data_IF_598492601550
#
_entry.id   IF_598492601550
#
_cell.length_a   1.000
_cell.length_b   1.000
_cell.length_c   1.000
_cell.angle_alpha   90.00
_cell.angle_beta   90.00
_cell.angle_gamma   90.00
#
_symmetry.space_group_name_H-M   'P 1'
#
loop_
_entity.id
_entity.type
_entity.pdbx_description
1 polymer ?
#
# COMPACT_ATOMS: atom_id res chain seq x y z
N UNK A 1 7.87 17.18 -15.39
CA UNK A 1 9.55 17.89 -15.61
C UNK A 1 9.80 18.62 -16.25
N UNK A 2 9.09 18.81 -17.41
CA UNK A 2 9.21 19.84 -18.08
C UNK A 2 9.65 21.42 -17.71
N UNK A 3 8.46 21.51 -17.21
CA UNK A 3 8.27 22.94 -15.93
C UNK A 3 9.90 22.49 -14.71
N UNK A 4 9.71 21.58 -14.09
CA UNK A 4 10.71 21.42 -13.11
C UNK A 4 12.41 21.14 -13.66
N UNK A 5 12.30 21.46 -14.90
CA UNK A 5 13.53 21.63 -15.97
C UNK A 5 14.06 22.80 -16.30
N UNK A 6 12.85 23.94 -16.19
CA UNK A 6 12.91 24.82 -16.87
C UNK A 6 13.33 25.64 -15.72
N UNK A 7 12.75 25.53 -13.92
CA UNK A 7 12.83 25.88 -12.84
C UNK A 7 14.15 25.57 -12.06
N UNK A 8 14.81 24.65 -12.91
CA UNK A 8 16.51 24.09 -12.43
C UNK A 8 17.34 25.28 -13.22
N UNK A 9 16.88 25.57 -14.77
CA UNK A 9 17.66 26.00 -15.46
C UNK A 9 17.34 28.18 -14.95
N UNK A 10 16.38 28.31 -14.33
CA UNK A 10 16.64 29.44 -13.74
C UNK A 10 17.18 30.36 -13.01
N UNK A 11 17.38 29.08 -11.84
CA UNK A 11 18.05 29.16 -10.49
C UNK A 11 19.14 29.07 -10.73
N UNK A 12 19.52 28.47 -11.93
CA UNK A 12 21.18 27.96 -12.08
C UNK A 12 21.31 26.73 -10.89
N UNK A 13 20.86 25.72 -10.84
CA UNK A 13 20.71 24.85 -10.21
C UNK A 13 22.42 24.10 -10.40
N UNK A 14 22.72 23.61 -10.17
CA UNK A 14 24.23 22.95 -10.35
C UNK A 14 23.93 21.15 -10.10
N UNK A 15 23.94 20.61 -11.29
CA UNK A 15 23.39 18.82 -10.78
C UNK A 15 21.88 18.68 -10.56
N UNK A 16 21.08 18.99 -11.17
CA UNK A 16 19.36 18.91 -10.45
C UNK A 16 19.16 17.46 -10.37
N UNK A 17 18.91 17.17 -9.41
CA UNK A 17 18.14 15.91 -9.44
C UNK A 17 16.55 15.78 -9.74
N UNK A 18 16.24 15.11 -10.87
CA UNK A 18 14.93 14.73 -11.35
C UNK A 18 14.55 13.27 -10.58
N UNK A 19 13.96 13.42 -9.32
CA UNK A 19 12.91 12.28 -9.14
C UNK A 19 11.58 11.91 -9.51
N UNK A 20 11.55 10.75 -10.36
CA UNK A 20 10.14 10.66 -10.91
C UNK A 20 9.01 9.20 -9.85
N UNK A 21 8.22 9.69 -9.70
CA UNK A 21 7.55 8.50 -8.76
C UNK A 21 6.49 8.03 -9.52
N UNK A 22 6.77 6.55 -9.79
CA UNK A 22 5.66 5.53 -10.45
C UNK A 22 6.67 5.59 -11.90
N UNK A 23 6.38 4.83 -12.76
CA UNK A 23 6.59 4.54 -14.31
C UNK A 23 5.83 5.11 -15.29
N UNK A 24 5.17 6.14 -15.23
CA UNK A 24 4.22 6.68 -15.83
C UNK A 24 4.03 6.78 -17.25
N UNK A 25 5.26 7.83 -17.46
CA UNK A 25 5.55 8.95 -18.72
C UNK A 25 6.95 8.16 -19.55
N UNK A 26 6.80 6.72 -19.88
CA UNK A 26 7.79 5.74 -20.22
C UNK A 26 8.13 6.49 -22.53
N UNK A 27 6.93 6.70 -22.69
CA UNK A 27 7.31 6.91 -23.78
C UNK A 27 7.71 8.23 -24.19
N UNK A 28 7.12 9.27 -23.46
CA UNK A 28 8.18 10.23 -23.39
C UNK A 28 9.54 10.31 -22.63
N UNK A 29 10.57 9.90 -21.97
CA UNK A 29 11.18 9.94 -21.22
C UNK A 29 12.20 9.78 -21.49
N UNK A 30 13.00 9.58 -22.68
CA UNK A 30 14.23 9.68 -23.99
C UNK A 30 14.60 11.06 -24.28
N UNK A 31 13.54 11.82 -24.39
CA UNK A 31 13.32 13.37 -24.73
C UNK A 31 13.78 13.45 -23.88
N UNK A 32 13.18 13.79 -22.89
CA UNK A 32 13.17 14.47 -21.30
C UNK A 32 14.76 14.15 -20.71
N UNK A 33 15.38 13.03 -20.20
CA UNK A 33 16.47 12.75 -20.08
C UNK A 33 17.38 13.60 -21.13
N UNK A 34 17.32 13.64 -22.07
CA UNK A 34 18.52 14.13 -22.77
C UNK A 34 17.98 15.88 -22.67
N UNK A 35 17.08 16.35 -22.35
CA UNK A 35 16.96 17.73 -21.60
C UNK A 35 17.48 17.86 -20.17
N UNK A 36 17.50 17.17 -19.04
CA UNK A 36 18.25 16.60 -17.86
C UNK A 36 19.35 16.67 -18.24
N UNK A 37 19.94 15.68 -19.01
CA UNK A 37 21.38 15.69 -19.25
C UNK A 37 22.14 17.06 -19.65
N UNK A 38 21.28 17.80 -20.39
CA UNK A 38 21.84 19.32 -21.43
C UNK A 38 22.09 20.30 -20.14
N UNK A 39 21.64 20.13 -18.96
CA UNK A 39 21.60 20.94 -18.07
C UNK A 39 22.26 20.48 -16.36
N UNK A 40 23.33 19.27 -16.91
CA UNK A 40 24.29 18.38 -16.10
C UNK A 40 23.46 17.73 -14.91
N UNK A 41 22.11 17.39 -15.16
CA UNK A 41 21.09 16.65 -14.24
C UNK A 41 20.90 15.36 -14.06
N UNK A 42 20.52 14.41 -13.15
CA UNK A 42 20.47 13.30 -13.19
C UNK A 42 18.96 12.99 -13.14
N UNK A 43 18.40 12.09 -13.57
CA UNK A 43 17.33 11.46 -13.30
C UNK A 43 17.40 9.83 -13.01
N UNK A 44 16.42 10.23 -11.33
CA UNK A 44 16.39 9.28 -10.51
C UNK A 44 14.90 8.59 -10.72
N UNK A 45 14.41 7.34 -10.85
CA UNK A 45 12.69 6.61 -10.60
C UNK A 45 12.69 5.79 -9.66
N UNK A 46 11.56 6.21 -9.01
CA UNK A 46 11.12 5.23 -8.24
C UNK A 46 10.03 3.66 -8.87
N UNK A 47 10.47 2.86 -9.50
CA UNK A 47 9.53 1.87 -9.90
C UNK A 47 8.37 1.61 -9.43
N UNK A 48 7.79 1.89 -8.17
CA UNK A 48 6.11 1.84 -7.81
C UNK A 48 6.12 0.20 -8.01
N UNK A 49 6.73 -0.61 -8.68
CA UNK A 49 6.51 -2.10 -9.25
C UNK A 49 5.12 -2.73 -9.62
N UNK A 50 5.41 -3.42 -10.35
CA UNK A 50 4.14 -4.21 -10.79
C UNK A 50 3.08 -3.49 -11.25
N UNK A 51 2.52 -2.07 -11.42
CA UNK A 51 1.66 -1.32 -11.81
C UNK A 51 0.51 -1.73 -12.93
N UNK A 52 0.97 -2.45 -13.78
CA UNK A 52 0.12 -3.19 -15.10
C UNK A 52 -0.02 -4.32 -14.31
N UNK A 53 -0.21 -4.84 -13.14
CA UNK A 53 -0.63 -6.06 -12.71
C UNK A 53 -2.09 -6.14 -11.75
N UNK A 54 -2.32 -4.48 -11.81
CA UNK A 54 -3.50 -3.98 -11.15
C UNK A 54 -4.97 -4.15 -11.68
N UNK A 55 -5.51 -4.80 -11.55
CA UNK A 55 -6.64 -5.27 -11.45
C UNK A 55 -8.09 -4.03 -12.25
N UNK A 56 -7.97 -3.17 -11.36
CA UNK A 56 -8.71 -1.96 -11.66
C UNK A 56 -8.39 -1.32 -13.18
N UNK A 57 -6.93 -1.81 -13.42
CA UNK A 57 -6.99 -1.50 -15.45
C UNK A 57 -7.52 -1.90 -16.11
N UNK A 58 -7.99 -1.61 -17.45
CA UNK A 58 -7.82 -2.86 -18.49
C UNK A 58 -6.78 -3.03 -19.49
N UNK A 59 -6.81 -3.85 -20.07
CA UNK A 59 -6.02 -4.49 -21.29
C UNK A 59 -5.33 -3.80 -21.49
N UNK A 60 -5.83 -2.88 -22.44
CA UNK A 60 -4.57 -1.57 -23.29
C UNK A 60 -3.91 -0.84 -22.01
N UNK A 61 -4.50 -0.34 -20.69
CA UNK A 61 -3.71 0.03 -20.18
C UNK A 61 -2.81 -0.60 -19.49
N UNK A 62 -3.06 -1.72 -18.92
CA UNK A 62 -2.06 -2.98 -18.27
C UNK A 62 -0.76 -2.82 -19.49
N UNK A 63 -1.48 -3.44 -20.68
CA UNK A 63 -0.14 -3.14 -21.66
C UNK A 63 1.10 -2.01 -21.49
N UNK A 64 0.07 -0.42 -21.92
CA UNK A 64 1.14 0.62 -21.23
C UNK A 64 1.54 0.71 -20.48
N UNK A 65 1.07 0.70 -19.41
CA UNK A 65 1.91 0.56 -17.88
C UNK A 65 3.25 -0.32 -18.19
N UNK A 66 3.00 -1.78 -18.80
CA UNK A 66 4.71 -2.22 -19.08
C UNK A 66 5.42 -1.92 -19.73
N UNK A 67 4.74 -1.29 -20.95
CA UNK A 67 5.90 -0.79 -22.14
C UNK A 67 6.65 0.56 -21.16
N UNK A 68 6.15 1.52 -20.71
CA UNK A 68 6.19 2.63 -19.98
C UNK A 68 7.31 2.49 -18.77
N UNK A 69 6.58 1.13 -18.01
CA UNK A 69 7.80 0.87 -17.12
C UNK A 69 9.49 0.45 -17.93
N UNK A 70 9.43 -0.68 -18.72
CA UNK A 70 10.28 -0.60 -19.77
C UNK A 70 11.19 0.40 -20.17
N UNK A 71 10.57 1.72 -20.88
CA UNK A 71 11.14 2.56 -21.07
C UNK A 71 11.97 3.65 -19.76
N UNK A 72 11.27 3.36 -18.72
CA UNK A 72 11.28 4.35 -17.40
C UNK A 72 12.91 3.81 -17.11
N UNK A 73 12.64 2.03 -16.63
CA UNK A 73 14.26 1.50 -16.25
C UNK A 73 15.30 1.48 -17.39
N UNK A 74 15.03 1.68 -18.88
CA UNK A 74 15.69 1.44 -19.43
C UNK A 74 16.33 2.95 -19.65
N UNK A 75 15.82 3.75 -19.22
CA UNK A 75 16.42 5.74 -19.38
C UNK A 75 16.79 6.31 -17.85
N UNK A 76 16.17 5.70 -16.27
CA UNK A 76 16.78 6.33 -15.32
C UNK A 76 18.42 5.89 -15.47
N UNK A 77 18.85 6.60 -14.75
CA UNK A 77 20.07 6.91 -14.24
C UNK A 77 20.79 5.74 -13.02
N UNK A 78 19.60 5.81 -12.07
CA UNK A 78 19.36 5.22 -10.81
C UNK A 78 17.85 4.64 -10.91
N UNK A 79 17.33 3.45 -10.55
CA UNK A 79 16.23 2.75 -10.12
C UNK A 79 16.14 2.78 -8.29
N UNK A 80 15.62 3.66 -7.70
CA UNK A 80 15.65 3.37 -6.39
C UNK A 80 14.25 3.15 -6.03
N UNK A 81 14.23 1.27 -5.41
CA UNK A 81 13.34 0.57 -5.28
C UNK A 81 13.21 0.68 -3.67
N UNK A 82 11.73 0.94 -3.24
CA UNK A 82 11.28 0.92 -2.03
C UNK A 82 10.90 -1.28 -1.62
N UNK A 83 11.69 -1.50 -2.02
CA UNK A 83 11.31 -3.26 -1.64
C UNK A 83 12.54 -4.15 -2.53
N UNK A 84 12.94 -4.84 -2.04
CA UNK A 84 14.48 -5.68 -2.53
C UNK A 84 13.30 -6.84 -3.16
N UNK A 85 12.44 -7.24 -3.01
CA UNK A 85 11.54 -7.63 -4.14
C UNK A 85 11.26 -7.07 -5.55
N UNK A 86 11.47 -6.00 -5.48
CA UNK A 86 10.90 -4.48 -6.66
C UNK A 86 12.24 -4.70 -7.34
N UNK A 87 13.38 -4.46 -6.84
CA UNK A 87 14.80 -4.46 -7.11
C UNK A 87 15.40 -5.55 -7.88
N UNK A 88 15.15 -6.78 -7.13
CA UNK A 88 15.08 -8.26 -7.99
C UNK A 88 14.52 -8.55 -8.90
N UNK A 89 13.15 -8.02 -8.95
CA UNK A 89 12.02 -8.27 -10.31
C UNK A 89 13.42 -6.66 -11.31
N UNK A 90 13.37 -5.81 -11.06
CA UNK A 90 13.93 -4.90 -12.24
C UNK A 90 15.40 -5.40 -12.43
N UNK A 91 16.07 -5.67 -11.87
CA UNK A 91 16.97 -6.42 -12.10
C UNK A 91 17.18 -7.83 -12.74
N UNK A 92 16.54 -8.80 -12.64
CA UNK A 92 16.14 -9.80 -13.37
C UNK A 92 15.24 -9.75 -14.70
N UNK A 93 14.17 -8.98 -14.88
CA UNK A 93 13.19 -9.01 -16.22
C UNK A 93 13.98 -7.57 -17.02
N UNK A 94 14.72 -6.91 -16.68
CA UNK A 94 15.32 -5.99 -17.30
C UNK A 94 16.71 -5.67 -17.33
N UNK A 95 17.40 -7.00 -17.31
CA UNK A 95 18.77 -7.33 -17.31
C UNK A 95 19.35 -6.92 -18.52
N UNK A 96 18.51 -6.76 -19.82
CA UNK A 96 19.18 -5.89 -20.99
C UNK A 96 19.51 -4.88 -20.89
N UNK A 97 18.89 -4.40 -20.18
CA UNK A 97 19.56 -2.71 -19.96
C UNK A 97 20.26 -2.38 -18.60
N UNK A 98 20.98 -2.90 -18.25
CA UNK A 98 21.86 -3.34 -16.74
C UNK A 98 21.44 -2.26 -16.12
N UNK A 99 20.09 -2.21 -15.61
CA UNK A 99 19.79 -1.08 -14.16
C UNK A 99 20.84 -0.73 -13.78
N UNK A 100 20.98 0.58 -12.97
CA UNK A 100 21.42 0.49 -12.13
C UNK A 100 20.57 0.91 -10.47
N UNK A 101 20.47 0.11 -9.87
CA UNK A 101 19.64 0.27 -8.87
C UNK A 101 20.27 0.37 -7.62
N UNK A 102 19.26 0.98 -6.35
CA UNK A 102 19.43 0.84 -5.13
C UNK A 102 18.19 0.82 -3.81
N UNK A 103 18.35 0.10 -2.77
CA UNK A 103 17.03 -0.21 -1.73
C UNK A 103 17.27 0.68 -0.99
N UNK A 104 15.85 1.59 -1.01
CA UNK A 104 16.07 2.41 0.06
C UNK A 104 14.06 2.20 0.57
N UNK A 105 14.58 1.86 2.08
CA UNK A 105 13.12 0.87 2.87
C UNK A 105 12.58 2.42 2.88
N UNK A 106 10.85 2.29 2.76
CA UNK A 106 10.00 3.20 3.60
C UNK A 106 10.21 3.23 4.93
N UNK A 107 10.12 4.27 5.41
CA UNK A 107 9.95 4.37 7.05
C UNK A 107 8.83 4.63 7.40
N UNK A 108 8.72 4.83 9.02
CA UNK A 108 6.92 5.08 9.41
C UNK A 108 7.08 5.92 10.53
N UNK A 109 6.15 6.73 10.89
CA UNK A 109 6.56 7.29 12.01
C UNK A 109 6.30 6.04 13.71
N UNK A 110 7.31 6.43 14.50
CA UNK A 110 7.27 5.42 15.70
C UNK A 110 6.45 6.17 16.59
N UNK A 111 6.15 7.32 16.74
CA UNK A 111 5.52 7.67 17.85
C UNK A 111 3.99 7.35 18.11
N UNK A 112 3.74 7.11 19.24
CA UNK A 112 2.20 6.70 19.71
C UNK A 112 1.52 8.41 19.36
N UNK A 113 0.57 7.39 19.86
CA UNK A 113 -1.14 8.55 19.44
C UNK A 113 -1.24 8.95 21.21
N UNK A 114 -0.84 10.56 20.73
CA UNK A 114 -1.28 11.60 22.26
C UNK A 114 -2.79 11.26 22.58
N UNK A 115 -3.22 10.93 21.92
CA UNK A 115 -4.91 10.14 22.47
C UNK A 115 -4.56 9.31 23.49
N UNK A 116 -5.99 9.37 24.40
CA UNK A 116 -5.87 8.62 25.77
C UNK A 116 -7.79 8.19 25.72
N UNK A 117 -8.45 7.63 25.78
CA UNK A 117 -9.23 6.91 26.30
C UNK A 117 -10.55 8.05 26.86
N UNK A 118 -9.57 8.72 27.59
CA UNK A 118 -10.89 10.21 28.42
C UNK A 118 -11.05 11.00 27.08
N UNK A 119 -10.41 11.05 25.90
CA UNK A 119 -10.36 12.55 24.25
C UNK A 119 -12.04 11.65 24.14
N UNK A 120 -12.65 13.08 24.33
CA UNK A 120 -13.91 13.39 23.39
C UNK A 120 -14.05 12.78 22.12
N UNK A 121 -13.03 12.42 21.21
CA UNK A 121 -13.33 12.19 19.91
C UNK A 121 -12.83 10.44 19.90
N UNK A 122 -11.99 9.94 20.67
CA UNK A 122 -11.68 8.74 20.94
C UNK A 122 -13.22 7.97 21.60
N UNK A 123 -13.84 8.91 22.72
CA UNK A 123 -15.19 7.99 23.14
C UNK A 123 -16.32 8.30 21.94
N UNK A 124 -16.51 9.30 21.41
CA UNK A 124 -17.36 9.71 20.44
C UNK A 124 -17.44 8.60 19.37
N UNK A 125 -16.00 8.25 18.48
CA UNK A 125 -15.52 7.12 17.29
C UNK A 125 -16.28 5.94 18.38
N UNK A 126 -15.50 5.66 19.38
CA UNK A 126 -15.58 4.13 19.40
C UNK A 126 -17.22 3.73 19.80
N UNK A 127 -18.14 4.99 19.98
CA UNK A 127 -19.33 4.56 20.35
C UNK A 127 -20.14 4.63 19.65
N UNK A 128 -19.99 5.73 18.45
CA UNK A 128 -20.85 5.43 17.16
C UNK A 128 -20.69 4.59 16.29
N UNK A 129 -19.31 3.79 16.60
CA UNK A 129 -19.13 2.55 15.91
C UNK A 129 -19.17 1.58 15.86
N UNK A 130 -19.45 1.75 17.31
CA UNK A 130 -20.41 0.33 18.53
C UNK A 130 -19.04 -0.71 18.23
N UNK A 131 -17.80 -0.09 18.59
CA UNK A 131 -16.46 -0.71 18.80
C UNK A 131 -15.82 -0.90 20.11
N UNK A 132 -15.29 -1.68 20.26
CA UNK A 132 -14.54 -1.71 21.64
C UNK A 132 -13.31 -2.00 21.78
N UNK A 133 -12.42 -1.28 22.65
CA UNK A 133 -11.09 -1.29 22.66
C UNK A 133 -10.69 -2.60 22.68
N UNK A 134 -9.45 -3.16 21.87
CA UNK A 134 -8.94 -4.09 21.97
C UNK A 134 -9.51 -5.69 21.76
N UNK A 135 -11.07 -5.26 21.27
CA UNK A 135 -12.00 -6.28 20.74
C UNK A 135 -12.19 -6.31 19.39
N UNK A 136 -11.13 -5.79 18.38
CA UNK A 136 -11.59 -6.05 16.93
C UNK A 136 -9.67 -6.71 16.19
N UNK A 137 -10.29 -6.97 15.20
CA UNK A 137 -9.76 -7.11 14.04
C UNK A 137 -9.59 -5.86 13.13
N UNK A 138 -8.20 -5.37 12.55
CA UNK A 138 -8.53 -4.06 11.70
C UNK A 138 -8.09 -4.08 10.60
N UNK A 139 -8.75 -3.64 9.43
CA UNK A 139 -7.98 -2.92 8.41
C UNK A 139 -8.09 -1.31 7.62
N UNK A 140 -7.30 -1.63 7.24
CA UNK A 140 -6.95 0.15 6.80
C UNK A 140 -6.58 -0.13 5.60
N UNK A 141 -7.42 0.51 4.50
CA UNK A 141 -7.18 0.67 3.06
C UNK A 141 -7.70 1.00 2.29
N UNK A 142 -7.66 0.89 1.03
CA UNK A 142 -9.10 1.20 0.01
C UNK A 142 -9.25 0.09 -0.59
N UNK A 143 -10.60 -0.14 -0.52
CA UNK A 143 -11.83 -1.56 -0.80
C UNK A 143 -11.20 -1.56 -2.28
N UNK A 144 -10.30 -2.59 -2.82
CA UNK A 144 -9.93 -2.96 -3.87
C UNK A 144 -9.85 -4.55 -4.23
N UNK A 145 -10.18 -4.97 -5.09
CA UNK A 145 -9.87 -6.67 -5.03
C UNK A 145 -8.60 -6.76 -4.98
N UNK A 146 -7.73 -6.14 -5.37
CA UNK A 146 -6.01 -6.56 -4.90
C UNK A 146 -5.68 -6.87 -3.80
N UNK A 147 -6.40 -5.80 -2.44
CA UNK A 147 -6.51 -5.79 -1.43
C UNK A 147 -7.02 -7.10 -0.67
N UNK A 148 -7.80 -8.30 -1.00
CA UNK A 148 -8.38 -9.37 -0.65
C UNK A 148 -9.02 -9.52 0.39
N UNK A 149 -10.34 -8.54 0.41
CA UNK A 149 -11.17 -8.19 1.30
C UNK A 149 -12.20 -9.14 1.32
N UNK A 150 -12.48 -9.83 0.47
CA UNK A 150 -13.28 -11.15 -0.35
C UNK A 150 -12.53 -12.06 0.37
N UNK A 151 -11.43 -12.29 0.58
CA UNK A 151 -10.85 -13.60 1.45
C UNK A 151 -10.56 -13.01 2.75
N UNK A 152 -10.45 -12.06 3.44
CA UNK A 152 -10.39 -11.95 4.64
C UNK A 152 -11.52 -11.45 5.20
N UNK A 153 -12.88 -10.71 4.57
CA UNK A 153 -14.08 -11.24 5.21
C UNK A 153 -14.54 -12.56 5.41
N UNK A 154 -14.91 -13.33 3.94
CA UNK A 154 -15.21 -14.90 4.13
C UNK A 154 -14.16 -15.55 5.35
N UNK A 155 -13.01 -15.71 5.26
CA UNK A 155 -11.83 -16.34 6.11
C UNK A 155 -12.54 -15.82 8.04
N UNK A 156 -13.19 -14.21 8.31
CA UNK A 156 -13.00 -13.84 9.38
C UNK A 156 -14.74 -14.50 9.66
N UNK A 157 -16.11 -14.56 8.66
CA UNK A 157 -16.98 -14.95 9.37
C UNK A 157 -16.97 -16.71 9.30
N UNK A 158 -15.99 -17.21 8.59
CA UNK A 158 -16.26 -18.49 8.72
C UNK A 158 -15.17 -19.08 10.57
N UNK A 159 -14.25 -17.97 10.94
CA UNK A 159 -14.32 -18.55 12.08
C UNK A 159 -14.90 -18.31 13.37
N UNK A 160 -14.71 -18.97 14.49
CA UNK A 160 -15.11 -18.93 15.66
C UNK A 160 -15.11 -17.63 16.75
N UNK A 161 -14.17 -16.52 16.06
CA UNK A 161 -13.57 -15.39 16.79
C UNK A 161 -15.14 -14.51 17.45
N UNK A 162 -15.21 -14.10 18.78
CA UNK A 162 -15.96 -13.47 19.34
C UNK A 162 -15.80 -11.91 18.95
N UNK A 163 -14.73 -11.25 18.52
CA UNK A 163 -14.50 -9.93 18.19
C UNK A 163 -14.88 -9.37 17.10
N UNK A 164 -15.52 -8.17 16.88
CA UNK A 164 -15.23 -7.52 15.47
C UNK A 164 -14.30 -7.57 14.42
N UNK A 165 -14.82 -7.45 13.59
CA UNK A 165 -13.51 -7.24 12.07
C UNK A 165 -13.64 -5.56 11.29
N UNK A 166 -13.55 -4.75 11.87
CA UNK A 166 -13.42 -3.29 11.88
C UNK A 166 -12.73 -2.87 10.39
N UNK A 167 -13.21 -2.55 9.34
CA UNK A 167 -12.32 -2.27 8.00
C UNK A 167 -12.84 -0.53 8.00
N UNK A 168 -11.61 -0.24 8.01
CA UNK A 168 -11.53 1.52 7.91
C UNK A 168 -10.79 1.98 6.34
N UNK A 169 -12.30 2.05 5.52
CA UNK A 169 -12.25 2.25 4.08
C UNK A 169 -13.01 2.84 3.58
N UNK A 170 -13.23 3.16 2.54
CA UNK A 170 -14.16 4.05 1.53
C UNK A 170 -14.87 2.80 0.45
N UNK A 171 -16.03 3.02 0.65
CA UNK A 171 -17.46 2.40 0.19
C UNK A 171 -17.57 2.85 -0.56
N UNK A 172 -18.36 3.98 -0.84
CA UNK A 172 -19.03 4.90 -1.53
C UNK A 172 -18.90 4.58 -2.81
N UNK A 173 -19.87 4.29 -3.55
CA UNK A 173 -20.05 4.14 -5.15
C UNK A 173 -19.45 2.85 -5.57
N UNK A 174 -19.05 2.16 -4.27
CA UNK A 174 -17.95 1.50 -4.69
C UNK A 174 -18.75 -0.58 -5.13
N UNK A 175 -18.40 -0.76 -6.80
CA UNK A 175 -19.45 -1.89 -7.49
C UNK A 175 -18.76 -3.19 -6.72
N UNK A 176 -17.57 -3.32 -6.54
CA UNK A 176 -16.61 -4.17 -5.77
C UNK A 176 -17.48 -4.68 -4.20
N UNK A 177 -17.61 -3.66 -3.65
CA UNK A 177 -18.49 -3.52 -2.17
C UNK A 177 -19.89 -4.38 -2.28
N UNK A 178 -20.43 -3.48 -3.30
CA UNK A 178 -21.89 -4.45 -3.97
C UNK A 178 -22.03 -5.26 -3.98
N UNK A 179 -21.36 -6.19 -4.90
CA UNK A 179 -21.25 -7.55 -5.28
C UNK A 179 -20.61 -8.43 -4.03
N UNK A 180 -19.56 -8.33 -3.54
CA UNK A 180 -19.19 -9.08 -2.60
C UNK A 180 -20.46 -9.01 -0.97
N UNK A 181 -21.15 -7.57 -0.90
CA UNK A 181 -22.35 -7.92 -0.22
C UNK A 181 -23.00 -8.59 -0.52
N UNK A 182 -23.55 -8.98 -1.88
CA UNK A 182 -24.59 -9.78 -2.58
C UNK A 182 -23.80 -11.17 -2.32
N UNK A 183 -22.93 -11.60 -2.55
CA UNK A 183 -22.00 -12.96 -2.66
C UNK A 183 -21.83 -13.69 -1.39
N UNK A 184 -21.53 -12.78 -0.55
CA UNK A 184 -21.04 -13.12 1.17
C UNK A 184 -22.33 -12.86 2.26
N UNK A 185 -22.97 -12.19 1.96
CA UNK A 185 -24.32 -11.99 2.59
C UNK A 185 -23.17 -11.27 4.13
N UNK A 186 -22.23 -10.32 4.20
CA UNK A 186 -21.57 -10.29 5.18
C UNK A 186 -21.97 -8.97 6.25
N UNK A 187 -23.06 -8.34 5.61
CA UNK A 187 -23.89 -6.85 6.36
C UNK A 187 -25.24 -8.12 7.13
N UNK A 188 -25.61 -9.33 7.48
CA UNK A 188 -25.63 -10.16 8.16
C UNK A 188 -24.89 -10.54 9.51
N UNK A 189 -23.80 -10.70 9.19
CA UNK A 189 -22.74 -10.76 10.23
C UNK A 189 -22.45 -9.48 11.31
N UNK A 190 -22.91 -9.06 12.50
CA UNK A 190 -23.10 -8.20 13.17
C UNK A 190 -21.33 -7.85 13.57
N UNK A 191 -20.58 -8.73 13.26
CA UNK A 191 -18.92 -8.65 13.95
C UNK A 191 -18.58 -7.93 12.82
N UNK A 192 -18.53 -8.16 11.33
CA UNK A 192 -18.01 -7.37 10.56
C UNK A 192 -18.41 -5.60 10.55
N UNK A 193 -17.87 -5.02 10.54
CA UNK A 193 -18.03 -3.51 10.36
C UNK A 193 -17.11 -2.60 9.40
N UNK A 194 -18.34 -1.77 8.74
CA UNK A 194 -17.21 -1.17 8.00
C UNK A 194 -18.06 0.31 8.44
N UNK A 195 -16.65 1.09 8.87
CA UNK A 195 -16.55 1.96 9.39
C UNK A 195 -16.25 3.46 9.02
N UNK A 196 -15.83 3.41 7.93
CA UNK A 196 -16.05 4.52 7.19
C UNK A 196 -14.14 4.91 6.57
N UNK A 197 -13.99 6.22 6.25
CA UNK A 197 -12.50 6.84 6.18
C UNK A 197 -12.17 7.40 7.76
N UNK A 198 -11.25 6.92 8.21
CA UNK A 198 -10.49 7.96 9.48
C UNK A 198 -9.47 8.89 9.31
N UNK A 199 -9.60 10.38 8.92
CA UNK A 199 -8.63 10.90 8.02
C UNK A 199 -7.87 11.68 9.27
N UNK A 200 -8.19 11.92 10.76
CA UNK A 200 -7.36 12.16 11.66
C UNK A 200 -6.37 11.41 12.11
N UNK A 201 -5.57 11.49 11.80
CA UNK A 201 -4.09 10.85 11.95
C UNK A 201 -3.61 10.30 13.86
N UNK A 202 -4.25 11.04 14.42
CA UNK A 202 -3.72 10.65 15.65
C UNK A 202 -5.14 10.00 16.80
N UNK A 203 -5.87 9.98 15.67
CA UNK A 203 -7.39 9.28 15.85
C UNK A 203 -6.82 7.66 15.34
N UNK A 204 -6.41 7.66 13.98
CA UNK A 204 -6.10 6.59 13.42
C UNK A 204 -5.04 5.61 13.96
N UNK A 205 -3.70 6.46 14.60
CA UNK A 205 -2.55 5.69 15.33
C UNK A 205 -3.19 4.91 16.81
N UNK A 206 -4.72 5.80 17.22
CA UNK A 206 -5.09 5.26 18.91
C UNK A 206 -6.00 4.09 18.09
N UNK A 207 -6.55 4.16 16.80
CA UNK A 207 -7.46 2.57 16.68
C UNK A 207 -6.43 1.30 16.58
N UNK A 208 -5.32 1.70 15.61
CA UNK A 208 -4.03 0.80 15.70
C UNK A 208 -3.49 0.14 16.64
N UNK A 209 -3.30 1.16 17.31
CA UNK A 209 -2.48 1.11 18.72
C UNK A 209 -3.77 -0.17 19.69
N UNK A 210 -4.78 0.12 19.91
CA UNK A 210 -5.87 -0.90 20.58
C UNK A 210 -6.70 -1.48 19.57
N UNK A 211 -6.27 -2.41 18.69
CA UNK A 211 -6.52 -3.16 18.08
C UNK A 211 -6.10 -4.76 18.39
N UNK A 212 -6.87 -5.70 18.68
CA UNK A 212 -6.59 -6.73 19.34
C UNK A 212 -5.10 -7.32 17.98
N UNK A 213 -5.79 -7.29 16.49
CA UNK A 213 -4.97 -7.52 15.56
C UNK A 213 -5.46 -6.89 14.46
N UNK A 214 -4.16 -6.84 13.41
CA UNK A 214 -4.08 -5.64 12.40
C UNK A 214 -4.20 -7.05 10.81
N UNK A 215 -5.05 -7.15 10.20
CA UNK A 215 -5.14 -7.88 8.96
C UNK A 215 -4.68 -7.00 7.66
N UNK A 216 -3.55 -7.45 6.99
CA UNK A 216 -2.97 -7.06 5.90
C UNK A 216 -2.94 -8.02 4.74
N UNK A 217 -3.77 -7.29 3.36
CA UNK A 217 -4.29 -8.57 2.47
C UNK A 217 -3.74 -7.90 0.97
N UNK A 218 -3.12 -7.15 0.87
CA UNK A 218 -2.55 -6.47 0.03
C UNK A 218 -1.52 -7.30 -0.81
N UNK A 219 -2.00 -7.58 -1.99
CA UNK A 219 -1.36 -8.43 -3.33
C UNK A 219 0.35 -8.10 -4.58
N UNK A 220 -0.43 -6.87 -4.33
CA UNK A 220 0.10 -6.32 -5.85
C UNK A 220 0.72 -5.09 -5.59
N UNK A 221 2.47 -5.06 -5.79
CA UNK A 221 3.29 -3.93 -5.45
C UNK A 221 4.48 -4.08 -4.41
N UNK A 222 4.57 -2.87 -4.11
CA UNK A 222 6.32 -3.10 -3.30
C UNK A 222 5.69 -2.51 -1.79
N UNK A 223 6.81 -2.19 -0.98
CA UNK A 223 6.12 -1.60 0.47
C UNK A 223 4.86 -1.17 0.44
N UNK A 224 4.01 -1.73 0.90
CA UNK A 224 3.06 -0.75 1.94
C UNK A 224 3.21 0.00 2.77
N UNK A 225 2.70 1.73 3.08
CA UNK A 225 3.37 2.24 4.34
C UNK A 225 2.09 2.03 5.31
N UNK A 226 1.15 1.89 5.08
CA UNK A 226 -0.08 1.13 5.88
C UNK A 226 -0.01 -0.12 6.71
N UNK A 227 1.30 -0.84 5.90
CA UNK A 227 1.28 -2.15 7.01
C UNK A 227 2.36 -1.48 7.63
N UNK A 228 3.43 -0.59 7.34
CA UNK A 228 4.85 0.01 8.50
C UNK A 228 3.64 0.12 9.80
N UNK A 229 2.70 1.47 9.41
CA UNK A 229 2.21 1.89 10.30
C UNK A 229 1.41 0.60 11.66
N UNK A 230 1.06 -0.18 11.13
CA UNK A 230 0.57 -1.39 11.50
C UNK A 230 1.35 -2.17 12.10
N UNK A 231 2.67 -2.48 11.80
CA UNK A 231 3.79 -3.03 12.29
C UNK A 231 4.59 -2.64 13.30
N UNK A 232 4.36 -1.51 13.20
CA UNK A 232 4.78 -0.32 14.36
C UNK A 232 3.72 0.10 15.55
N UNK A 233 2.25 0.10 15.26
CA UNK A 233 1.38 0.31 16.47
C UNK A 233 0.74 -1.08 16.88
N UNK A 234 0.32 -2.37 16.08
CA UNK A 234 -0.64 -3.28 16.33
C UNK A 234 0.38 -4.52 17.15
N UNK A 235 0.25 -5.05 17.85
CA UNK A 235 0.87 -5.93 18.46
C UNK A 235 0.67 -7.61 17.73
N UNK A 236 -0.25 -7.80 16.81
CA UNK A 236 -0.50 -8.85 16.32
C UNK A 236 -0.74 -8.32 15.03
N UNK A 237 -0.10 -8.96 14.37
CA UNK A 237 -0.08 -8.89 12.65
C UNK A 237 -0.06 -10.31 11.43
N UNK A 238 -0.94 -10.29 11.10
CA UNK A 238 -2.04 -11.06 10.15
C UNK A 238 -1.76 -10.78 8.92
N UNK A 239 -0.65 -11.06 8.27
CA UNK A 239 0.04 -10.70 6.99
C UNK A 239 -0.29 -11.87 5.82
N UNK A 240 -0.92 -11.45 4.41
CA UNK A 240 -1.29 -12.44 3.44
C UNK A 240 0.15 -12.70 3.00
N UNK A 241 0.14 -14.20 2.73
CA UNK A 241 1.77 -14.68 2.62
C UNK A 241 2.10 -14.52 1.15
N UNK A 242 3.10 -12.59 1.06
CA UNK A 242 3.49 -12.87 -0.30
C UNK A 242 4.95 -12.10 -0.11
N UNK A 243 5.59 -11.81 -1.40
CA UNK A 243 7.58 -11.70 -0.66
C UNK A 243 7.37 -10.65 -0.73
N UNK A 244 7.04 -9.23 -0.92
CA UNK A 244 6.57 -8.48 0.39
C UNK A 244 6.18 -7.98 1.15
N UNK A 245 5.29 -8.42 1.74
CA UNK A 245 4.34 -8.28 3.41
C UNK A 245 5.79 -9.47 3.71
N UNK A 246 6.22 -10.53 4.15
CA UNK A 246 7.50 -11.00 4.33
C UNK A 246 8.71 -10.28 4.49
N UNK A 247 9.29 -9.61 3.46
CA UNK A 247 9.92 -9.02 3.60
C UNK A 247 10.20 -7.56 4.73
N UNK A 248 9.18 -7.13 5.11
CA UNK A 248 9.18 -5.98 6.00
C UNK A 248 8.45 -6.78 7.14
N UNK A 249 7.67 -7.50 7.27
CA UNK A 249 6.84 -8.51 8.49
C UNK A 249 8.03 -9.49 9.08
N UNK A 250 8.94 -10.12 8.10
CA UNK A 250 9.91 -10.86 8.92
C UNK A 250 9.44 -11.99 10.06
N UNK A 251 9.47 -11.95 11.15
CA UNK A 251 9.26 -12.75 11.85
C UNK A 251 8.05 -12.14 13.05
N UNK A 252 8.26 -11.06 12.98
CA UNK A 252 7.20 -10.16 13.66
C UNK A 252 5.52 -10.24 13.11
N UNK A 253 5.88 -10.87 12.47
CA UNK A 253 3.84 -11.12 11.54
C UNK A 253 3.70 -12.90 12.09
N UNK A 254 2.10 -12.76 11.64
CA UNK A 254 1.78 -14.34 11.49
C UNK A 254 1.57 -13.93 9.81
N UNK A 255 1.66 -15.28 9.28
CA UNK A 255 1.20 -15.60 7.68
C UNK A 255 -0.07 -15.77 7.58
N UNK A 256 -0.67 -15.42 6.70
CA UNK A 256 -1.75 -16.42 6.09
C UNK A 256 -2.12 -16.84 4.77
N UNK A 257 -2.51 -17.66 4.01
CA UNK A 257 -3.18 -17.95 2.87
C UNK A 257 -4.85 -17.57 2.43
N UNK A 258 -5.27 -17.62 1.10
CA UNK A 258 -6.39 -17.30 1.10
C UNK A 258 -7.71 -18.69 1.36
N UNK A 259 -6.78 -19.72 1.13
CA UNK A 259 -7.91 -20.85 1.58
C UNK A 259 -7.72 -21.29 3.40
N UNK A 260 -6.69 -20.33 4.06
CA UNK A 260 -6.29 -21.11 5.54
C UNK A 260 -6.83 -19.64 6.33
N UNK A 261 -7.18 -18.68 6.45
CA UNK A 261 -7.34 -17.60 7.13
C UNK A 261 -7.98 -18.25 7.88
N UNK A 262 -9.70 -18.96 8.09
CA UNK A 262 -10.19 -19.02 9.57
C UNK A 262 -9.60 -20.17 10.41
N UNK A 263 -8.62 -20.43 9.95
CA UNK A 263 -7.52 -21.65 11.22
C UNK A 263 -6.85 -20.77 11.88
N UNK A 264 -6.66 -19.10 11.21
CA UNK A 264 -5.17 -18.44 11.73
C UNK A 264 -5.91 -17.50 12.70
N UNK A 265 -7.53 -17.19 12.50
CA UNK A 265 -8.17 -16.10 13.22
C UNK A 265 -8.80 -17.35 14.53
#
# INVERSE_FOLDING_TARGET
LNKAIEIAKENNDQAPIFYVLACRIGPFISGIKKKIKAIGGTLMVNPDGHEWLRAKWSLPVRKYWKISEQLMVKHADLLICDSKNIESYIQKDYAKYRPQTTYIAYGTDTTKSRLTKVDDKVRTWYFEKGVIENNYYLVVGRFVPENNYEAMIRGFMASNSDKDFVLITNVEENKFYDKLRQETGFDKDPRVKFVGTVYDQELLKYIRENAFAYFHGHEVGGTNPSLLEALESTKLNLLLDVGFNREVGEDGALYWKKDQLASVI
#
